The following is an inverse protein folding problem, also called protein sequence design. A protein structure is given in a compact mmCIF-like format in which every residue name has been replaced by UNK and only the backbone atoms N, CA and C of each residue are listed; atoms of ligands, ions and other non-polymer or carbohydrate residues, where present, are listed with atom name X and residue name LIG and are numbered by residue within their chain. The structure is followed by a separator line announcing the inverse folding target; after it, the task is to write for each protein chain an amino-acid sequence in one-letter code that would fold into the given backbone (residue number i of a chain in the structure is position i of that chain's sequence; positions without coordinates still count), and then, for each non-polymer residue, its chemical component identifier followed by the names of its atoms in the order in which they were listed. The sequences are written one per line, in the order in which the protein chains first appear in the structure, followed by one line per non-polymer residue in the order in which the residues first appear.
data_IF_763982932303
#
_entry.id   IF_763982932303
#
_cell.length_a   1.000
_cell.length_b   1.000
_cell.length_c   1.000
_cell.angle_alpha   90.00
_cell.angle_beta   90.00
_cell.angle_gamma   90.00
#
_symmetry.space_group_name_H-M   'P 1'
#
loop_
_entity.id
_entity.type
_entity.pdbx_description
1 polymer ?
#
# COMPACT_ATOMS: atom_id res chain seq x y z
N UNK A 1 42.44 -33.68 21.40
CA UNK A 1 42.47 -32.54 20.79
C UNK A 1 41.41 -31.95 19.73
N UNK A 2 40.21 -31.59 20.88
CA UNK A 2 40.06 -30.42 21.43
C UNK A 2 40.19 -29.20 20.57
N UNK A 3 39.33 -28.53 19.45
CA UNK A 3 39.36 -27.13 19.43
C UNK A 3 39.96 -26.64 18.57
N UNK A 4 39.82 -26.55 17.30
CA UNK A 4 40.98 -25.58 16.53
C UNK A 4 40.19 -25.07 14.93
N UNK A 5 38.94 -24.66 15.35
CA UNK A 5 38.14 -24.47 13.59
C UNK A 5 37.17 -23.09 13.93
N UNK A 6 37.12 -22.46 15.59
CA UNK A 6 36.18 -21.72 15.76
C UNK A 6 36.54 -20.12 16.16
N UNK A 7 37.96 -20.28 15.90
CA UNK A 7 38.87 -18.69 16.41
C UNK A 7 38.82 -17.65 15.06
N UNK A 8 38.03 -18.29 13.60
CA UNK A 8 38.35 -17.28 12.55
C UNK A 8 37.70 -15.99 12.49
N UNK A 9 36.36 -16.69 12.99
CA UNK A 9 35.13 -15.55 12.67
C UNK A 9 34.81 -13.91 13.48
N UNK A 10 36.07 -14.18 14.06
CA UNK A 10 36.09 -12.96 15.44
C UNK A 10 37.04 -11.67 15.35
N UNK A 11 37.31 -11.32 14.35
CA UNK A 11 38.41 -10.38 14.15
C UNK A 11 37.93 -9.76 12.75
N UNK A 12 36.86 -8.85 12.19
CA UNK A 12 36.50 -8.34 11.20
C UNK A 12 35.11 -7.22 11.89
N UNK A 13 35.13 -6.93 13.32
CA UNK A 13 33.62 -5.88 14.14
C UNK A 13 34.58 -4.88 14.45
N UNK A 14 35.77 -4.54 14.68
CA UNK A 14 36.59 -3.63 15.06
C UNK A 14 37.32 -2.35 14.45
N UNK A 15 37.15 -1.75 13.06
CA UNK A 15 38.13 -1.08 12.63
C UNK A 15 37.25 -0.07 11.43
N UNK A 16 36.19 1.03 11.67
CA UNK A 16 35.83 2.06 11.39
C UNK A 16 34.67 2.99 12.07
N UNK A 17 35.38 3.47 13.06
CA UNK A 17 35.08 4.71 13.77
C UNK A 17 36.30 5.85 14.16
N UNK A 18 35.63 6.81 13.48
CA UNK A 18 36.53 8.16 14.28
C UNK A 18 37.06 8.31 12.57
N UNK A 19 37.22 9.89 12.48
CA UNK A 19 37.49 10.87 11.25
C UNK A 19 36.63 11.56 10.73
N UNK A 20 35.49 12.86 10.75
CA UNK A 20 36.12 13.98 10.84
C UNK A 20 35.34 14.70 11.55
N UNK A 21 35.54 15.51 12.40
CA UNK A 21 35.20 16.98 13.01
C UNK A 21 35.51 18.26 12.24
N UNK A 22 35.00 18.71 11.52
CA UNK A 22 35.23 20.10 11.29
C UNK A 22 34.10 20.91 10.65
N UNK A 23 33.23 21.62 11.83
CA UNK A 23 33.92 23.33 12.43
C UNK A 23 32.98 24.05 11.33
N UNK A 24 31.91 24.89 11.95
CA UNK A 24 31.27 26.78 11.64
C UNK A 24 30.43 26.88 12.00
N UNK A 25 30.51 26.77 13.30
CA UNK A 25 30.68 28.62 14.05
C UNK A 25 28.73 29.15 13.13
N UNK A 26 28.51 30.18 14.04
CA UNK A 26 27.66 31.34 14.33
C UNK A 26 26.39 31.39 13.40
N UNK A 27 24.88 31.47 13.76
CA UNK A 27 25.23 32.48 14.72
C UNK A 27 23.13 32.83 14.97
N UNK A 28 22.79 33.37 16.17
CA UNK A 28 21.12 34.29 16.12
C UNK A 28 20.10 34.05 15.08
N UNK A 29 18.93 32.95 15.22
CA UNK A 29 17.60 33.90 15.34
C UNK A 29 16.52 34.95 14.17
N UNK A 30 15.76 35.17 14.62
CA UNK A 30 14.88 35.50 13.11
C UNK A 30 13.89 36.93 12.87
N UNK A 31 13.17 36.55 11.85
CA UNK A 31 13.07 38.35 11.74
C UNK A 31 11.98 38.00 11.21
N UNK A 32 10.98 38.62 11.28
CA UNK A 32 9.69 39.00 10.90
C UNK A 32 9.87 40.24 9.42
N UNK A 33 8.16 40.21 8.80
CA UNK A 33 7.75 41.65 8.51
C UNK A 33 8.17 41.53 6.67
N UNK A 34 7.61 42.48 5.92
CA UNK A 34 6.23 43.12 6.22
C UNK A 34 5.25 43.74 4.88
N UNK A 35 4.11 43.93 4.23
CA UNK A 35 3.25 44.92 3.71
C UNK A 35 3.69 44.99 2.38
N UNK A 36 2.70 45.02 1.17
CA UNK A 36 2.36 46.10 0.64
C UNK A 36 0.95 46.02 0.14
N UNK A 37 -0.23 46.87 0.82
CA UNK A 37 -1.43 46.92 0.21
C UNK A 37 -1.61 48.05 -0.62
N UNK A 38 -2.15 47.84 -1.61
CA UNK A 38 -3.44 48.76 -2.62
C UNK A 38 -4.23 48.79 -2.69
N UNK A 39 -5.12 50.10 -2.43
CA UNK A 39 -6.64 50.50 -1.93
C UNK A 39 -6.81 51.00 -3.16
N UNK A 40 -8.26 50.86 -2.83
CA UNK A 40 -9.28 51.39 -4.12
C UNK A 40 -10.50 51.45 -3.76
N UNK A 41 -10.99 52.80 -3.16
CA UNK A 41 -12.05 53.36 -3.17
C UNK A 41 -13.41 52.69 -3.55
N UNK A 42 -14.74 53.03 -2.96
CA UNK A 42 -15.91 53.42 -3.13
C UNK A 42 -16.81 53.23 -4.49
N UNK A 43 -17.73 52.83 -4.54
CA UNK A 43 -19.25 53.75 -4.38
C UNK A 43 -20.15 51.91 -4.00
N UNK A 44 -21.33 52.77 -3.25
CA UNK A 44 -22.45 52.41 -3.42
C UNK A 44 -23.42 52.90 -4.31
N UNK A 45 -24.65 51.71 -4.76
CA UNK A 45 -26.02 52.53 -4.42
C UNK A 45 -27.11 51.16 -4.32
N UNK A 46 -28.03 51.31 -3.86
CA UNK A 46 -29.11 51.00 -3.88
C UNK A 46 -29.99 49.34 -3.99
N UNK A 47 -30.27 48.94 -2.91
CA UNK A 47 -31.41 48.17 -2.79
C UNK A 47 -32.21 47.68 -3.98
N UNK A 48 -31.97 46.65 -4.15
CA UNK A 48 -33.38 45.62 -4.74
C UNK A 48 -33.37 44.65 -4.85
N UNK A 49 -34.86 43.86 -3.72
CA UNK A 49 -35.27 43.06 -3.53
C UNK A 49 -35.80 42.32 -4.32
N UNK A 50 -35.38 41.31 -5.10
CA UNK A 50 -35.89 40.04 -6.00
C UNK A 50 -35.49 38.73 -5.44
N UNK A 51 -36.43 38.50 -4.87
CA UNK A 51 -36.27 36.97 -3.94
C UNK A 51 -36.11 35.81 -5.23
N UNK A 52 -34.82 35.61 -5.87
CA UNK A 52 -34.53 34.50 -6.35
C UNK A 52 -34.19 33.33 -5.40
N UNK A 53 -35.07 32.27 -5.65
CA UNK A 53 -34.91 31.33 -5.04
C UNK A 53 -33.85 30.22 -5.38
N UNK A 54 -32.57 30.92 -5.32
CA UNK A 54 -31.27 29.96 -5.60
C UNK A 54 -31.14 28.34 -5.08
N UNK A 55 -31.40 27.70 -5.89
CA UNK A 55 -31.90 26.12 -6.16
C UNK A 55 -30.51 25.78 -5.37
N UNK A 56 -29.90 25.39 -4.01
CA UNK A 56 -29.04 25.18 -3.39
C UNK A 56 -28.19 23.92 -4.16
N UNK A 57 -27.66 24.03 -5.48
CA UNK A 57 -26.27 23.56 -6.24
C UNK A 57 -25.71 22.65 -4.68
N UNK A 58 -26.17 21.92 -3.78
CA UNK A 58 -25.11 21.38 -2.78
C UNK A 58 -23.84 20.47 -3.76
N UNK A 59 -22.88 21.47 -3.76
CA UNK A 59 -21.67 20.77 -4.00
C UNK A 59 -21.41 19.64 -3.12
N UNK A 60 -21.42 18.16 -3.57
CA UNK A 60 -21.18 17.49 -2.95
C UNK A 60 -19.73 17.24 -2.37
N UNK A 61 -19.50 17.07 -1.21
CA UNK A 61 -17.91 16.66 -0.83
C UNK A 61 -17.53 15.82 -1.74
N UNK A 62 -16.01 15.51 -2.21
CA UNK A 62 -15.76 14.41 -2.96
C UNK A 62 -15.86 13.51 -2.05
N UNK A 63 -16.81 12.61 -2.07
CA UNK A 63 -16.42 11.21 -1.58
C UNK A 63 -15.06 10.69 -1.62
N UNK A 64 -14.70 10.19 -0.11
CA UNK A 64 -13.54 9.79 0.10
C UNK A 64 -13.89 8.32 -0.36
N UNK A 65 -11.73 7.88 -1.18
CA UNK A 65 -11.57 7.43 -1.97
C UNK A 65 -11.88 5.46 -1.28
N UNK A 66 -12.52 5.02 -1.95
CA UNK A 66 -12.63 3.51 -1.51
C UNK A 66 -10.87 2.83 -1.43
N UNK A 67 -10.79 2.13 0.00
CA UNK A 67 -9.41 1.49 0.34
C UNK A 67 -9.41 0.53 -0.07
N UNK A 68 -8.44 -0.32 -0.76
CA UNK A 68 -8.33 -1.44 -1.58
C UNK A 68 -6.96 -2.19 -0.42
N UNK A 69 -7.02 -3.00 0.08
CA UNK A 69 -5.76 -3.20 0.93
C UNK A 69 -5.02 -3.81 -0.47
N UNK A 70 -3.58 -3.82 -0.41
CA UNK A 70 -2.61 -4.83 -1.44
C UNK A 70 -1.47 -5.03 -0.32
N UNK A 71 -2.11 -6.93 -0.16
CA UNK A 71 -1.02 -8.03 0.54
C UNK A 71 0.24 -7.98 -0.47
N UNK A 72 1.33 -7.36 -0.29
CA UNK A 72 2.44 -7.67 -1.17
C UNK A 72 3.07 -8.78 -0.58
N UNK A 73 3.65 -9.38 -1.44
CA UNK A 73 4.87 -10.52 -0.34
C UNK A 73 6.32 -9.82 -0.13
N UNK A 74 6.90 -8.81 -0.61
CA UNK A 74 7.41 -8.09 -0.36
C UNK A 74 7.40 -6.23 -1.24
N UNK A 75 7.36 -5.21 -0.23
CA UNK A 75 7.58 -3.91 -1.09
C UNK A 75 9.41 -3.97 -1.86
N UNK A 76 10.33 -4.70 -1.30
CA UNK A 76 11.64 -5.07 -2.05
C UNK A 76 11.51 -5.77 -3.40
N UNK A 77 10.52 -6.63 -3.34
CA UNK A 77 10.32 -7.07 -4.98
C UNK A 77 10.10 -6.19 -6.49
N UNK A 78 10.43 -5.79 -7.26
CA UNK A 78 10.71 -4.82 -8.17
C UNK A 78 9.61 -5.49 -9.42
N UNK A 79 8.98 -6.95 -9.50
CA UNK A 79 7.93 -6.95 -10.04
C UNK A 79 6.65 -6.71 -9.30
N UNK A 80 6.59 -6.40 -8.22
CA UNK A 80 5.37 -6.43 -7.36
C UNK A 80 5.21 -5.13 -7.57
N UNK A 81 6.31 -4.17 -7.26
CA UNK A 81 6.11 -2.92 -7.58
C UNK A 81 5.76 -2.17 -8.89
N UNK A 82 6.15 -2.78 -9.82
CA UNK A 82 5.82 -2.41 -10.71
C UNK A 82 4.05 -2.66 -11.29
N UNK A 83 3.73 -3.94 -10.66
CA UNK A 83 2.58 -4.29 -10.62
C UNK A 83 1.85 -3.43 -9.82
N UNK A 84 1.81 -2.94 -8.61
CA UNK A 84 1.54 -1.91 -7.88
C UNK A 84 1.39 -0.59 -8.22
N UNK A 85 2.23 -0.21 -9.38
CA UNK A 85 2.08 0.92 -9.84
C UNK A 85 1.07 0.77 -11.22
N UNK A 86 0.98 0.04 -11.56
CA UNK A 86 -0.36 -0.57 -12.15
C UNK A 86 -1.17 -0.15 -12.08
N UNK A 87 -1.76 -1.09 -10.71
CA UNK A 87 -2.72 -0.78 -10.24
C UNK A 87 -3.09 0.35 -9.59
N UNK A 88 -2.66 1.30 -8.94
CA UNK A 88 -2.42 2.75 -8.50
C UNK A 88 -3.12 3.40 -10.04
N UNK A 89 -2.59 3.51 -11.19
CA UNK A 89 -3.09 3.91 -12.55
C UNK A 89 -4.53 3.64 -12.77
N UNK A 90 -4.83 2.48 -12.46
CA UNK A 90 -6.46 1.88 -12.78
C UNK A 90 -6.85 2.70 -11.20
N UNK A 91 -6.53 2.67 -10.22
CA UNK A 91 -6.91 3.16 -9.33
C UNK A 91 -7.63 4.51 -9.42
N UNK A 92 -6.62 5.00 -9.60
CA UNK A 92 -7.03 6.95 -9.55
C UNK A 92 -7.68 7.64 -10.27
N UNK A 93 -8.32 6.75 -11.55
CA UNK A 93 -9.36 6.92 -12.44
C UNK A 93 -10.46 6.31 -11.84
N UNK A 94 -10.89 5.39 -11.01
CA UNK A 94 -11.62 4.61 -10.21
C UNK A 94 -12.14 5.53 -8.99
N UNK A 95 -11.59 6.13 -8.41
CA UNK A 95 -11.71 6.73 -7.25
C UNK A 95 -11.49 6.22 -5.99
N UNK A 96 -10.28 4.89 -5.71
CA UNK A 96 -9.68 4.30 -5.31
C UNK A 96 -8.30 4.13 -5.17
N UNK A 97 -7.88 3.92 -3.53
CA UNK A 97 -6.78 4.56 -2.98
C UNK A 97 -5.90 2.78 -2.83
N UNK A 98 -4.80 2.32 -3.17
CA UNK A 98 -4.39 1.24 -3.14
C UNK A 98 -3.71 1.25 -1.76
N UNK A 99 -3.85 0.74 -0.35
CA UNK A 99 -2.62 0.46 0.66
C UNK A 99 -2.14 -0.81 0.51
N UNK A 100 -0.79 -0.40 0.36
CA UNK A 100 -0.03 -1.52 0.62
C UNK A 100 0.48 -2.19 1.88
N UNK A 101 0.34 -3.15 2.19
CA UNK A 101 1.16 -4.33 3.58
C UNK A 101 2.16 -5.03 3.37
N UNK A 102 3.60 -4.45 3.31
CA UNK A 102 4.93 -5.35 3.22
C UNK A 102 4.87 -6.33 4.20
N UNK A 103 4.66 -7.43 3.42
CA UNK A 103 4.95 -8.78 4.32
C UNK A 103 6.47 -9.22 4.17
N UNK A 104 7.55 -8.34 3.62
CA UNK A 104 8.58 -8.71 3.59
C UNK A 104 9.07 -10.41 3.25
N UNK A 105 8.90 -10.81 3.17
CA UNK A 105 8.50 -12.55 2.78
C UNK A 105 8.35 -12.80 3.96
N UNK A 106 7.85 -12.63 5.17
CA UNK A 106 7.54 -13.04 6.24
C UNK A 106 6.18 -13.59 6.35
N UNK A 107 5.62 -15.03 6.36
CA UNK A 107 4.48 -15.32 6.50
C UNK A 107 3.58 -14.81 7.45
N UNK A 108 4.33 -15.14 8.81
CA UNK A 108 3.43 -14.59 9.81
C UNK A 108 3.08 -13.34 10.03
N UNK A 109 3.79 -12.42 9.18
CA UNK A 109 3.79 -10.88 9.12
C UNK A 109 2.79 -10.71 8.05
N UNK A 110 2.64 -11.39 7.37
CA UNK A 110 1.73 -11.47 6.29
C UNK A 110 -0.03 -11.61 7.11
N UNK A 111 -0.10 -12.84 7.17
CA UNK A 111 -1.24 -13.32 8.13
C UNK A 111 -1.65 -12.28 9.40
N UNK A 112 -0.78 -11.66 9.75
CA UNK A 112 -1.11 -10.20 10.57
C UNK A 112 -1.58 -9.14 10.03
N UNK A 113 -0.91 -8.68 9.08
CA UNK A 113 -1.29 -7.53 8.45
C UNK A 113 -3.03 -7.81 7.40
N UNK A 114 -2.87 -8.89 7.03
CA UNK A 114 -3.99 -9.93 6.55
C UNK A 114 -5.21 -9.57 7.51
N UNK A 115 -5.11 -10.03 8.84
CA UNK A 115 -6.08 -9.98 10.16
C UNK A 115 -6.09 -8.52 10.54
N UNK A 116 -5.36 -7.61 10.23
CA UNK A 116 -5.69 -6.16 10.92
C UNK A 116 -6.42 -5.49 9.50
N UNK A 117 -6.13 -5.89 8.25
CA UNK A 117 -6.91 -5.31 7.60
C UNK A 117 -8.40 -6.20 7.57
N UNK A 118 -8.91 -6.86 7.98
CA UNK A 118 -9.97 -7.14 8.24
C UNK A 118 -10.81 -6.46 9.33
N UNK A 119 -9.80 -6.59 10.38
CA UNK A 119 -10.46 -6.04 11.72
C UNK A 119 -10.65 -4.92 11.61
N UNK A 120 -9.78 -3.79 10.78
CA UNK A 120 -10.15 -2.29 10.52
C UNK A 120 -11.23 -2.29 9.89
N UNK A 121 -11.75 -2.76 9.09
CA UNK A 121 -13.15 -2.55 8.59
C UNK A 121 -13.27 -1.25 7.81
N UNK A 122 -11.96 -1.17 7.21
CA UNK A 122 -11.77 0.21 6.09
C UNK A 122 -11.85 -0.43 4.53
N UNK A 123 -11.38 -1.01 4.71
CA UNK A 123 -11.50 -1.89 3.22
C UNK A 123 -12.16 -2.46 2.28
N UNK A 124 -12.92 -1.82 1.39
CA UNK A 124 -13.54 -2.70 0.21
C UNK A 124 -13.17 -4.04 -0.22
N UNK A 125 -11.95 -3.92 -0.48
CA UNK A 125 -11.17 -5.36 -0.87
C UNK A 125 -9.57 -5.52 -0.68
N UNK A 126 -9.51 -6.42 -1.15
CA UNK A 126 -8.04 -7.05 -0.52
C UNK A 126 -7.04 -8.01 -2.07
N UNK A 127 -6.42 -7.62 -2.50
CA UNK A 127 -5.43 -7.83 -3.65
C UNK A 127 -4.08 -8.45 -2.38
N UNK A 128 -4.31 -10.03 -2.81
CA UNK A 128 -3.14 -11.08 -2.35
C UNK A 128 -2.03 -11.41 -3.03
N UNK A 129 -1.00 -11.30 -2.50
CA UNK A 129 0.29 -12.05 -2.95
C UNK A 129 0.40 -13.12 -2.01
N UNK A 130 -0.17 -14.35 -1.91
CA UNK A 130 -0.13 -14.88 -0.80
C UNK A 130 1.19 -15.81 -0.89
N UNK A 131 1.86 -16.12 0.64
CA UNK A 131 2.98 -16.30 1.34
C UNK A 131 3.08 -17.83 1.00
N UNK A 132 1.77 -18.33 1.20
CA UNK A 132 1.69 -19.61 1.94
C UNK A 132 0.69 -20.49 1.40
N UNK A 133 0.35 -20.45 0.04
CA UNK A 133 -0.58 -20.71 -0.89
C UNK A 133 -1.68 -21.24 0.13
N UNK A 134 -2.17 -22.14 -0.27
CA UNK A 134 -3.05 -23.45 0.53
C UNK A 134 -3.64 -23.08 2.18
N UNK A 135 -2.28 -22.70 2.57
CA UNK A 135 -2.91 -22.09 3.97
C UNK A 135 -3.48 -20.92 4.32
N UNK A 136 -2.93 -20.09 3.12
CA UNK A 136 -4.00 -18.57 3.42
C UNK A 136 -5.40 -19.27 2.90
N UNK A 137 -5.93 -20.12 2.96
CA UNK A 137 -7.55 -20.08 2.44
C UNK A 137 -8.58 -19.98 3.78
N UNK A 138 -7.99 -19.66 4.78
CA UNK A 138 -8.75 -19.37 5.75
C UNK A 138 -8.91 -18.11 6.28
N UNK A 139 -7.76 -17.28 5.99
CA UNK A 139 -7.39 -15.87 5.96
C UNK A 139 -8.59 -15.28 4.91
N UNK A 140 -8.34 -15.81 3.59
CA UNK A 140 -8.91 -15.14 2.48
C UNK A 140 -10.50 -15.86 2.97
N UNK A 141 -11.16 -16.37 3.26
CA UNK A 141 -12.77 -16.76 3.96
C UNK A 141 -12.84 -15.57 4.76
N UNK A 142 -12.06 -15.34 6.04
CA UNK A 142 -12.21 -14.67 6.64
C UNK A 142 -12.50 -13.39 6.27
N UNK A 143 -11.72 -12.59 5.17
CA UNK A 143 -12.30 -11.51 4.77
C UNK A 143 -13.22 -11.50 3.67
N UNK A 144 -13.86 -13.01 3.10
CA UNK A 144 -15.34 -12.70 2.46
C UNK A 144 -15.90 -12.88 2.98
N UNK A 145 -16.04 -13.74 4.34
CA UNK A 145 -16.97 -13.53 5.13
C UNK A 145 -17.12 -11.99 6.17
N UNK A 146 -15.91 -11.35 6.03
CA UNK A 146 -16.51 -9.72 6.54
C UNK A 146 -17.01 -8.80 5.51
N UNK A 147 -17.33 -9.89 3.98
CA UNK A 147 -18.03 -8.49 3.20
C UNK A 147 -16.76 -8.45 1.96
N UNK A 148 -15.44 -8.27 2.64
CA UNK A 148 -14.12 -7.61 1.97
C UNK A 148 -13.83 -8.95 0.56
N UNK A 149 -14.00 -8.06 -0.93
CA UNK A 149 -13.66 -8.53 -1.95
C UNK A 149 -12.11 -9.06 -2.74
N UNK A 150 -11.42 -10.04 -3.10
CA UNK A 150 -10.25 -10.62 -2.84
C UNK A 150 -10.64 -11.02 -4.24
N UNK A 151 -8.94 -10.35 -4.18
CA UNK A 151 -8.56 -11.11 -6.00
C UNK A 151 -7.15 -11.57 -5.37
N UNK A 152 -6.54 -12.86 -5.87
CA UNK A 152 -5.19 -12.99 -6.01
C UNK A 152 -4.42 -12.53 -7.19
N UNK A 153 -3.92 -12.14 -6.43
CA UNK A 153 -2.30 -11.95 -7.21
C UNK A 153 -0.88 -12.81 -7.36
N UNK A 154 -0.83 -13.19 -8.56
CA UNK A 154 0.46 -13.51 -8.81
C UNK A 154 0.94 -15.56 -8.33
N UNK A 155 0.41 -15.34 -7.21
CA UNK A 155 0.60 -16.90 -5.88
C UNK A 155 -0.77 -17.35 -6.40
N UNK A 156 -0.90 -19.30 -6.32
CA UNK A 156 -2.11 -19.94 -5.72
C UNK A 156 -2.45 -19.50 -4.74
N UNK A 157 -3.76 -19.55 -4.39
CA UNK A 157 -4.30 -19.73 -3.08
C UNK A 157 -4.72 -21.27 -3.22
N UNK A 158 -4.71 -22.11 -2.83
CA UNK A 158 -5.18 -23.45 -3.27
C UNK A 158 -4.47 -24.79 -3.67
N UNK A 159 -4.58 -26.12 -3.91
CA UNK A 159 -3.43 -27.01 -4.09
C UNK A 159 -3.30 -27.45 -5.28
N UNK A 160 -4.48 -26.74 -6.33
CA UNK A 160 -3.84 -27.09 -7.93
C UNK A 160 -2.91 -26.12 -7.96
N UNK A 161 -2.03 -26.52 -8.54
CA UNK A 161 -0.98 -25.21 -8.96
C UNK A 161 -1.07 -25.77 -11.34
N UNK A 162 -2.20 -26.25 -11.09
CA UNK A 162 -2.27 -26.43 -12.55
C UNK A 162 -2.88 -25.14 -13.62
N UNK A 163 -3.95 -24.37 -12.80
CA UNK A 163 -4.92 -23.63 -13.11
C UNK A 163 -4.55 -22.31 -12.59
N UNK A 164 -5.61 -20.91 -13.25
CA UNK A 164 -5.40 -19.63 -12.85
C UNK A 164 -6.53 -19.69 -12.10
N UNK A 165 -7.79 -20.67 -12.43
CA UNK A 165 -8.75 -20.29 -11.88
C UNK A 165 -8.93 -20.14 -9.98
N UNK A 166 -9.72 -19.26 -9.92
CA UNK A 166 -9.68 -19.34 -8.25
C UNK A 166 -10.42 -20.91 -7.77
N UNK A 167 -9.97 -21.03 -6.50
CA UNK A 167 -9.84 -22.66 -5.65
C UNK A 167 -11.01 -22.14 -4.66
N UNK A 168 -10.98 -21.11 -4.16
CA UNK A 168 -11.74 -20.63 -2.95
C UNK A 168 -12.87 -19.97 -3.84
N UNK A 169 -14.05 -20.29 -3.32
CA UNK A 169 -15.31 -19.76 -3.56
C UNK A 169 -15.51 -18.53 -3.31
N UNK A 170 -16.14 -17.46 -4.14
CA UNK A 170 -16.24 -15.92 -4.11
C UNK A 170 -14.65 -15.23 -3.83
N UNK A 171 -13.88 -16.04 -4.27
CA UNK A 171 -12.41 -14.82 -4.79
C UNK A 171 -12.58 -13.98 -5.94
N UNK A 172 -12.97 -12.81 -6.40
CA UNK A 172 -13.53 -12.06 -7.76
C UNK A 172 -12.85 -12.60 -9.01
N UNK A 173 -11.52 -12.53 -8.45
CA UNK A 173 -10.70 -13.09 -9.72
C UNK A 173 -9.45 -13.78 -9.53
N UNK A 174 -7.91 -14.13 -9.87
CA UNK A 174 -7.22 -14.43 -9.67
C UNK A 174 -6.21 -13.71 -11.43
N UNK A 175 -5.37 -13.23 -11.11
CA UNK A 175 -3.99 -12.88 -12.21
C UNK A 175 -3.39 -13.56 -11.96
N UNK A 176 -2.61 -14.68 -12.75
CA UNK A 176 -1.21 -15.24 -12.35
C UNK A 176 -0.81 -16.25 -13.57
N UNK A 177 0.25 -16.93 -13.85
CA UNK A 177 0.69 -17.53 -14.71
C UNK A 177 0.54 -19.43 -13.66
N UNK A 178 0.03 -20.08 -14.19
CA UNK A 178 -0.02 -21.41 -13.28
C UNK A 178 1.33 -21.77 -13.35
N UNK A 179 1.72 -22.28 -11.80
CA UNK A 179 3.34 -22.78 -11.59
C UNK A 179 3.14 -23.90 -12.04
N UNK A 180 2.51 -24.76 -13.00
CA UNK A 180 2.71 -26.02 -13.36
C UNK A 180 3.16 -26.01 -15.10
N UNK A 181 2.18 -24.82 -15.39
CA UNK A 181 2.63 -24.73 -16.72
C UNK A 181 3.13 -23.87 -16.70
N UNK A 182 4.11 -23.08 -15.95
CA UNK A 182 4.99 -22.10 -16.24
C UNK A 182 6.23 -23.05 -16.23
N UNK A 183 6.67 -24.28 -15.31
CA UNK A 183 7.39 -25.17 -14.89
C UNK A 183 7.80 -25.75 -16.23
N UNK A 184 6.42 -26.34 -17.07
CA UNK A 184 6.25 -27.60 -17.80
C UNK A 184 7.24 -26.50 -19.51
N UNK A 185 6.75 -25.50 -19.59
CA UNK A 185 7.13 -23.91 -20.68
C UNK A 185 9.00 -24.06 -20.80
N UNK A 186 9.16 -23.96 -19.44
CA UNK A 186 10.41 -23.45 -19.34
C UNK A 186 11.90 -24.41 -19.37
N UNK A 187 10.80 -25.84 -19.20
CA UNK A 187 12.25 -27.46 -19.30
C UNK A 187 12.30 -27.67 -17.89
#
# INVERSE_FOLDING_TARGET
MKHLTTTWRLLAVLAVFALIAGACSSTSEPTETTTTQATATTEAPATDATTTTAAATTTEAPSEPVQVAYLSASSANTWLAASREAMEQVAADNGIEIVEFDAQFDPALQQQQFQDAIASGQYAGIILVALTGAAAIPDVQDALDAGIEVVVLNQVVGEDLSTSEPQVDGIAAAVLEPPLLRGQRIG
#
